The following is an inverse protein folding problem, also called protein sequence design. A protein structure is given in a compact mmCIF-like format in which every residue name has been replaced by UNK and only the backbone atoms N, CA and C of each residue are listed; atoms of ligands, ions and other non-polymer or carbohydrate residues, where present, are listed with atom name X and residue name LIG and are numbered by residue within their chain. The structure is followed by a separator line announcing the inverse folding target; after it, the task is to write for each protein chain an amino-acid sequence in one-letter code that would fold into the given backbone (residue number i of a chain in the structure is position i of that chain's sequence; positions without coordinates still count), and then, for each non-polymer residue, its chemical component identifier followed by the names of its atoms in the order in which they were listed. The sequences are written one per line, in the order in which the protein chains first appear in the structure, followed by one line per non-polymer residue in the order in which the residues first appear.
data_IF_303072890912
#
_entry.id   IF_303072890912
#
_cell.length_a   1.000
_cell.length_b   1.000
_cell.length_c   1.000
_cell.angle_alpha   90.00
_cell.angle_beta   90.00
_cell.angle_gamma   90.00
#
_symmetry.space_group_name_H-M   'P 1'
#
loop_
_entity.id
_entity.type
_entity.pdbx_description
1 polymer ?
#
# COMPACT_ATOMS: atom_id res chain seq x y z
N UNK A 1 2.54 -19.86 5.23
CA UNK A 1 2.48 -19.06 3.35
C UNK A 1 1.06 -18.70 3.42
N UNK A 2 0.00 -19.19 3.12
CA UNK A 2 -0.87 -18.49 2.99
C UNK A 2 -1.07 -17.33 3.81
N UNK A 3 -0.62 -16.85 4.84
CA UNK A 3 -0.85 -15.72 5.00
C UNK A 3 0.11 -14.81 4.67
N UNK A 4 1.39 -15.05 4.33
CA UNK A 4 1.87 -13.93 2.99
C UNK A 4 1.33 -14.06 1.75
N UNK A 5 0.68 -15.09 1.27
CA UNK A 5 -0.40 -14.26 0.02
C UNK A 5 -1.66 -12.94 0.44
N UNK A 6 -1.96 -13.33 1.49
CA UNK A 6 -3.32 -12.69 2.21
C UNK A 6 -2.55 -11.34 2.03
N UNK A 7 -1.30 -11.37 2.54
CA UNK A 7 -1.33 -9.98 2.63
C UNK A 7 -0.50 -9.18 1.54
N UNK A 8 0.09 -9.64 0.78
CA UNK A 8 0.18 -9.65 -1.09
C UNK A 8 -1.42 -9.06 -1.46
N UNK A 9 -2.32 -9.85 -1.26
CA UNK A 9 -3.38 -9.30 -1.53
C UNK A 9 -4.01 -8.29 -1.29
N UNK A 10 -4.03 -7.87 0.40
CA UNK A 10 -4.35 -6.69 1.08
C UNK A 10 -3.41 -5.70 0.86
N UNK A 11 -2.19 -5.34 0.31
CA UNK A 11 -1.52 -4.50 -0.23
C UNK A 11 -1.62 -4.12 -1.22
N UNK A 12 -1.96 -5.26 -2.17
CA UNK A 12 -2.33 -4.43 -3.48
C UNK A 12 -3.50 -3.74 -3.37
N UNK A 13 -4.99 -4.16 -2.25
CA UNK A 13 -5.91 -3.58 -2.21
C UNK A 13 -5.97 -2.41 -1.86
N UNK A 14 -5.02 -1.73 -0.93
CA UNK A 14 -4.51 -0.53 -0.68
C UNK A 14 -4.04 0.24 -1.36
N UNK A 15 -3.57 -0.26 -2.40
CA UNK A 15 -3.00 0.69 -3.33
C UNK A 15 -3.75 0.84 -4.39
N UNK A 16 -4.80 -0.13 -4.48
CA UNK A 16 -5.73 0.23 -5.75
C UNK A 16 -6.76 1.35 -4.97
N UNK A 17 -6.91 1.47 -3.68
CA UNK A 17 -7.66 2.31 -3.02
C UNK A 17 -7.11 3.68 -2.91
N UNK A 18 -6.02 3.75 -2.80
CA UNK A 18 -5.06 5.01 -3.11
C UNK A 18 -5.19 5.63 -4.55
N UNK A 19 -4.83 4.76 -5.17
CA UNK A 19 -4.92 5.06 -6.54
C UNK A 19 -6.33 5.77 -6.92
N UNK A 20 -6.90 5.18 -6.69
CA UNK A 20 -8.46 5.51 -6.70
C UNK A 20 -9.12 6.99 -6.41
N UNK A 21 -8.90 7.21 -4.60
CA UNK A 21 -8.74 8.32 -3.87
C UNK A 21 -7.91 9.37 -4.80
N UNK A 22 -6.53 9.08 -5.20
CA UNK A 22 -5.77 10.29 -5.63
C UNK A 22 -6.54 10.65 -7.05
N UNK A 23 -7.01 9.79 -7.60
CA UNK A 23 -7.84 10.35 -8.90
C UNK A 23 -8.87 10.82 -9.02
N UNK A 24 -9.54 10.16 -8.21
CA UNK A 24 -10.93 10.98 -7.59
C UNK A 24 -10.97 12.18 -7.33
N UNK A 25 -9.78 12.70 -6.19
CA UNK A 25 -9.96 13.99 -5.98
C UNK A 25 -9.06 14.86 -6.97
N UNK A 26 -8.18 14.19 -7.60
CA UNK A 26 -7.65 15.36 -8.96
C UNK A 26 -8.62 15.29 -10.47
N UNK A 27 -9.80 15.18 -10.27
CA UNK A 27 -10.91 14.82 -10.94
C UNK A 27 -11.59 15.87 -10.92
N UNK A 28 -11.31 16.38 -9.52
CA UNK A 28 -12.18 17.73 -9.14
C UNK A 28 -11.50 18.80 -9.24
N UNK A 29 -9.86 18.66 -9.53
CA UNK A 29 -8.92 20.08 -9.35
C UNK A 29 -8.54 20.35 -10.54
N UNK A 30 -8.31 19.76 -11.39
CA UNK A 30 -8.34 19.72 -12.83
C UNK A 30 -8.65 19.33 -14.12
N UNK A 31 -9.03 19.98 -14.94
CA UNK A 31 -9.26 20.26 -16.49
C UNK A 31 -7.98 18.92 -17.73
N UNK A 32 -7.16 19.34 -16.98
CA UNK A 32 -5.28 19.04 -17.38
C UNK A 32 -4.60 17.85 -16.79
N UNK A 33 -4.88 16.82 -17.75
CA UNK A 33 -4.23 15.45 -17.53
C UNK A 33 -3.16 14.99 -17.58
N UNK A 34 -2.34 15.92 -16.32
CA UNK A 34 -0.88 15.45 -15.97
C UNK A 34 -0.60 14.99 -14.56
N UNK A 35 -1.58 15.16 -13.73
CA UNK A 35 -1.09 14.45 -12.30
C UNK A 35 -1.42 13.28 -12.47
N UNK A 36 -2.30 12.41 -12.89
CA UNK A 36 -1.79 11.00 -13.01
C UNK A 36 -0.86 10.11 -13.17
N UNK A 37 -0.18 10.81 -14.05
CA UNK A 37 1.15 10.31 -14.61
C UNK A 37 2.39 10.38 -13.57
N UNK A 38 2.53 11.37 -13.06
CA UNK A 38 3.30 11.61 -11.79
C UNK A 38 3.10 10.72 -10.50
N UNK A 39 2.01 10.63 -10.18
CA UNK A 39 1.57 9.56 -9.28
C UNK A 39 1.71 8.33 -9.62
N UNK A 40 1.57 7.38 -10.47
CA UNK A 40 2.36 6.33 -11.06
C UNK A 40 3.27 5.97 -10.65
N UNK A 41 4.37 6.78 -10.60
CA UNK A 41 5.90 6.66 -10.43
C UNK A 41 5.82 6.24 -8.59
N UNK A 42 5.26 6.59 -7.76
CA UNK A 42 5.10 7.07 -6.26
C UNK A 42 4.12 5.69 -6.14
N UNK A 43 3.13 5.42 -6.82
CA UNK A 43 2.20 3.77 -6.34
C UNK A 43 3.45 2.83 -7.03
N UNK A 44 4.31 2.66 -7.75
CA UNK A 44 5.11 1.61 -7.90
C UNK A 44 6.33 1.40 -7.36
N UNK A 45 6.50 2.60 -6.83
CA UNK A 45 8.01 2.79 -5.84
C UNK A 45 7.47 1.91 -3.92
N UNK A 46 6.14 2.66 -3.39
CA UNK A 46 5.30 1.93 -2.89
C UNK A 46 5.12 0.35 -2.85
N UNK A 47 4.67 -0.03 -4.05
CA UNK A 47 4.44 -1.47 -3.86
C UNK A 47 5.76 -2.10 -4.18
N UNK A 48 7.52 -1.61 -4.50
CA UNK A 48 8.74 -2.29 -4.59
C UNK A 48 8.87 -2.46 -3.19
N UNK A 49 8.41 -1.42 -2.28
CA UNK A 49 9.08 -1.14 -1.13
C UNK A 49 8.01 -2.21 -0.21
N UNK A 50 7.05 -2.66 -0.16
CA UNK A 50 6.24 -3.02 0.54
C UNK A 50 6.54 -4.78 -0.08
N UNK A 51 6.75 -5.06 -1.33
CA UNK A 51 7.07 -6.23 -2.17
C UNK A 51 8.43 -6.78 -1.37
N UNK A 52 8.88 -6.21 -1.02
CA UNK A 52 10.88 -6.80 -0.90
C UNK A 52 10.30 -7.68 0.50
N UNK A 53 9.82 -7.00 1.45
CA UNK A 53 9.91 -7.51 3.01
C UNK A 53 9.19 -9.31 2.77
N UNK A 54 8.08 -9.05 2.11
CA UNK A 54 7.24 -10.20 1.58
C UNK A 54 7.88 -11.11 0.99
N UNK A 55 8.50 -10.76 0.17
CA UNK A 55 9.38 -11.62 -1.08
C UNK A 55 10.77 -12.62 0.10
N UNK A 56 11.12 -11.60 1.04
CA UNK A 56 11.77 -12.10 2.35
C UNK A 56 11.51 -13.26 3.07
N UNK A 57 10.05 -12.82 3.50
CA UNK A 57 9.38 -14.04 4.08
C UNK A 57 9.00 -15.08 3.53
N UNK A 58 8.71 -14.77 1.91
CA UNK A 58 8.44 -16.43 1.10
C UNK A 58 9.34 -17.11 1.61
N UNK A 59 10.69 -16.26 1.09
CA UNK A 59 11.81 -17.14 0.72
C UNK A 59 12.54 -18.17 1.74
N UNK A 60 12.21 -16.79 2.85
CA UNK A 60 12.75 -17.86 4.42
C UNK A 60 11.76 -19.29 4.68
N UNK A 61 9.98 -18.90 4.83
CA UNK A 61 9.60 -19.93 4.63
C UNK A 61 9.31 -21.50 3.67
N UNK A 62 10.11 -20.68 2.22
CA UNK A 62 10.20 -22.06 1.43
C UNK A 62 11.49 -22.48 1.56
N UNK A 63 12.82 -22.32 2.49
CA UNK A 63 13.96 -22.69 3.33
C UNK A 63 13.91 -23.64 3.68
N UNK A 64 12.61 -23.77 4.49
CA UNK A 64 12.73 -24.92 5.42
C UNK A 64 13.33 -24.50 7.07
N UNK A 65 13.11 -23.22 7.31
CA UNK A 65 12.98 -22.89 9.11
C UNK A 65 14.15 -22.61 9.83
N UNK A 66 15.38 -22.05 9.38
CA UNK A 66 16.51 -22.08 9.83
C UNK A 66 16.31 -21.25 11.01
N UNK A 67 16.64 -21.46 12.84
CA UNK A 67 16.23 -21.31 13.75
C UNK A 67 16.48 -19.27 13.98
N UNK A 68 18.04 -18.78 13.27
CA UNK A 68 17.51 -17.48 13.01
C UNK A 68 16.45 -16.93 11.79
N UNK A 69 15.87 -17.62 11.31
CA UNK A 69 15.12 -16.91 10.19
C UNK A 69 13.88 -16.60 11.18
N UNK A 70 14.02 -17.14 12.28
CA UNK A 70 12.50 -16.33 12.73
C UNK A 70 12.35 -14.49 13.48
N UNK A 71 13.53 -13.94 14.16
CA UNK A 71 13.99 -12.71 14.25
C UNK A 71 13.69 -11.95 12.58
N UNK A 72 14.48 -12.50 12.08
CA UNK A 72 14.37 -11.78 10.21
C UNK A 72 12.79 -12.01 9.88
N UNK A 73 12.08 -13.08 9.96
CA UNK A 73 11.40 -12.87 9.46
C UNK A 73 9.49 -12.22 10.47
N UNK A 74 9.89 -12.47 11.69
CA UNK A 74 9.12 -11.33 12.50
C UNK A 74 9.79 -9.95 12.22
N UNK A 75 10.20 -9.57 11.55
CA UNK A 75 11.06 -8.09 11.55
C UNK A 75 10.60 -7.73 10.46
N UNK A 76 10.12 -8.39 9.60
CA UNK A 76 9.84 -8.65 8.24
C UNK A 76 8.21 -7.91 8.37
N UNK A 77 8.01 -9.08 8.65
CA UNK A 77 6.51 -8.86 9.31
C UNK A 77 6.06 -7.69 10.01
N UNK A 78 6.85 -7.36 10.98
CA UNK A 78 6.42 -5.87 11.89
C UNK A 78 6.69 -5.02 10.23
N UNK A 79 7.45 -4.74 9.88
CA UNK A 79 7.99 -3.35 8.75
C UNK A 79 6.43 -3.57 7.58
N UNK A 80 6.21 -4.63 7.29
CA UNK A 80 4.86 -4.98 6.42
C UNK A 80 3.54 -4.26 7.04
N UNK A 81 3.46 -5.13 8.18
CA UNK A 81 2.45 -4.38 8.96
C UNK A 81 2.23 -2.80 8.93
N UNK A 82 3.34 -2.59 9.89
CA UNK A 82 3.79 -0.90 9.98
C UNK A 82 3.52 -0.42 9.22
N UNK A 83 4.09 -0.49 7.41
CA UNK A 83 4.15 -0.04 6.16
C UNK A 83 2.69 0.44 5.83
N UNK A 84 1.73 -1.26 5.59
CA UNK A 84 0.03 -1.18 5.44
C UNK A 84 -0.10 -0.52 6.45
N UNK A 85 -0.08 -0.04 7.85
CA UNK A 85 -1.21 1.17 8.46
C UNK A 85 -0.62 2.15 8.05
N UNK A 86 0.72 2.88 7.58
CA UNK A 86 0.77 4.39 7.37
C UNK A 86 -0.15 4.09 5.99
N UNK A 87 -0.16 3.42 4.77
CA UNK A 87 -0.66 3.68 3.59
C UNK A 87 -2.09 3.32 4.47
N UNK A 88 -3.00 2.75 5.27
CA UNK A 88 -4.58 2.62 5.27
C UNK A 88 -4.73 4.33 5.95
N UNK A 89 -3.84 4.85 6.82
CA UNK A 89 -3.89 6.07 7.06
C UNK A 89 -3.82 7.15 6.22
N UNK A 90 -3.18 7.12 4.84
CA UNK A 90 -2.67 8.27 4.14
C UNK A 90 -4.12 7.87 3.30
N UNK A 91 -4.25 6.74 2.83
CA UNK A 91 -5.84 6.86 1.93
C UNK A 91 -7.20 7.10 2.73
N UNK A 92 -6.98 6.51 3.78
CA UNK A 92 -8.31 7.68 5.03
C UNK A 92 -8.85 8.90 4.57
N UNK A 93 -6.80 10.05 4.70
CA UNK A 93 -6.81 10.96 4.83
C UNK A 93 -7.42 11.72 3.57
N UNK A 94 -6.71 10.80 2.16
CA UNK A 94 -7.42 11.23 1.09
C UNK A 94 -8.87 11.43 0.74
N UNK A 95 -9.27 9.83 1.81
CA UNK A 95 -10.82 9.74 1.69
C UNK A 95 -11.69 10.62 2.21
N UNK A 96 -11.52 11.12 3.42
CA UNK A 96 -11.79 12.05 4.03
C UNK A 96 -11.80 13.20 3.66
N UNK A 97 -10.56 13.39 3.39
CA UNK A 97 -10.99 15.07 2.50
C UNK A 97 -11.59 15.23 0.93
N UNK A 98 -11.88 14.20 0.00
CA UNK A 98 -12.10 14.06 -0.92
C UNK A 98 -14.24 13.72 -0.15
N UNK A 99 -14.73 12.79 0.63
CA UNK A 99 -15.60 13.39 1.35
C UNK A 99 -16.17 14.56 1.45
N UNK A 100 -15.33 15.22 2.24
CA UNK A 100 -15.26 16.72 2.92
C UNK A 100 -16.01 17.61 2.07
N UNK A 101 -14.96 17.68 0.72
CA UNK A 101 -15.26 17.95 -0.20
C UNK A 101 -16.61 18.38 -0.94
N UNK A 102 -16.71 16.96 -0.98
CA UNK A 102 -18.45 16.43 -1.71
C UNK A 102 -19.16 17.06 -0.59
N UNK A 103 -19.45 16.86 0.57
CA UNK A 103 -20.26 17.23 1.43
C UNK A 103 -20.68 18.99 1.19
N UNK A 104 -19.00 19.60 1.08
CA UNK A 104 -19.24 20.92 0.95
C UNK A 104 -20.01 21.90 -0.94
N UNK A 105 -20.03 20.90 -1.40
CA UNK A 105 -20.71 20.78 -2.49
C UNK A 105 -22.15 20.85 -2.88
N UNK A 106 -22.68 20.32 -1.72
CA UNK A 106 -23.87 20.27 -1.98
C UNK A 106 -24.46 21.00 -0.75
#
# INVERSE_FOLDING_TARGET
MFYIFITWLVLILLLIILVQGVQKNSKDRDRGGSVSKRWGGWFIGLFVVGSVPLGYALYTELRGGYIGANIGLGLALFFIWGYCAILLCVALVIWGRYGYKQYRKK
#
